data_IF_178014176656
#
_entry.id   IF_178014176656
#
_cell.length_a   1.000
_cell.length_b   1.000
_cell.length_c   1.000
_cell.angle_alpha   90.00
_cell.angle_beta   90.00
_cell.angle_gamma   90.00
#
_symmetry.space_group_name_H-M   'P 1'
#
loop_
_entity.id
_entity.type
_entity.pdbx_description
1 polymer ?
#
# COMPACT_ATOMS: atom_id res chain seq x y z
N UNK A 1 0.93 -11.01 1.55
CA UNK A 1 1.50 -9.44 0.79
C UNK A 1 2.00 -8.57 1.99
N UNK A 2 3.10 -8.24 2.43
CA UNK A 2 2.88 -6.92 3.38
C UNK A 2 2.19 -5.48 3.52
N UNK A 3 1.28 -4.88 3.54
CA UNK A 3 0.76 -3.89 3.82
C UNK A 3 1.85 -2.47 3.24
N UNK A 4 3.02 -2.61 3.57
CA UNK A 4 3.95 -1.36 3.17
C UNK A 4 4.04 -1.62 1.60
N UNK A 5 3.99 -2.86 1.37
CA UNK A 5 4.49 -2.76 -0.68
C UNK A 5 3.09 -2.20 -1.08
N UNK A 6 1.57 -2.93 -0.47
CA UNK A 6 0.38 -2.63 -0.72
C UNK A 6 0.35 -0.75 -0.49
N UNK A 7 0.98 -0.42 -0.11
CA UNK A 7 0.86 0.87 0.57
C UNK A 7 1.45 1.91 -0.95
N UNK A 8 2.57 1.33 -0.97
CA UNK A 8 3.74 1.63 -2.13
C UNK A 8 3.00 1.49 -3.43
N UNK A 9 2.41 0.72 -3.53
CA UNK A 9 1.89 0.54 -5.06
C UNK A 9 0.66 1.37 -5.23
N UNK A 10 -0.14 1.42 -4.01
CA UNK A 10 -1.44 2.67 -4.17
C UNK A 10 -1.04 4.07 -3.96
N UNK A 11 0.18 4.53 -3.52
CA UNK A 11 0.25 5.82 -3.31
C UNK A 11 0.58 6.13 -4.75
N UNK A 12 0.84 6.10 -5.58
CA UNK A 12 0.79 6.77 -7.11
C UNK A 12 -0.34 6.48 -7.61
N UNK A 13 -1.24 6.03 -7.07
CA UNK A 13 -2.68 5.85 -7.73
C UNK A 13 -3.80 6.84 -6.80
N UNK A 14 -3.53 7.39 -5.37
CA UNK A 14 -4.16 7.65 -4.49
C UNK A 14 -4.15 9.18 -4.53
N UNK A 15 -4.66 10.54 -3.86
CA UNK A 15 -3.79 11.61 -3.29
C UNK A 15 -3.32 11.64 -2.19
N UNK A 16 -2.51 12.07 -2.53
CA UNK A 16 -1.74 12.50 -1.22
C UNK A 16 -2.14 12.43 0.41
N UNK A 17 -3.17 13.26 0.30
CA UNK A 17 -4.41 12.90 2.01
C UNK A 17 -4.57 12.13 1.91
N UNK A 18 -4.93 11.59 0.80
CA UNK A 18 -5.97 10.22 1.10
C UNK A 18 -4.60 8.54 1.28
N UNK A 19 -3.52 8.74 1.14
CA UNK A 19 -2.49 8.14 1.47
C UNK A 19 -1.82 8.64 3.12
N UNK A 20 -2.08 9.58 3.31
CA UNK A 20 -1.98 9.97 4.78
C UNK A 20 -3.15 9.76 5.76
N UNK A 21 -4.62 9.75 5.02
CA UNK A 21 -5.22 8.76 5.90
C UNK A 21 -5.00 7.64 6.42
N UNK A 22 -4.87 6.84 5.65
CA UNK A 22 -4.02 5.18 5.18
C UNK A 22 -2.74 5.28 6.10
N UNK A 23 -2.09 6.09 6.22
CA UNK A 23 -1.10 5.77 7.42
C UNK A 23 -1.48 6.42 8.75
N UNK A 24 -2.31 7.06 8.94
CA UNK A 24 -2.91 7.28 10.42
C UNK A 24 -3.68 6.07 10.80
N UNK A 25 -4.98 5.42 10.35
CA UNK A 25 -5.52 4.01 10.07
C UNK A 25 -4.67 2.92 10.25
N UNK A 26 -3.77 2.94 9.23
CA UNK A 26 -2.43 1.82 10.05
C UNK A 26 -1.75 1.72 11.20
N UNK A 27 -1.56 2.70 11.82
CA UNK A 27 -1.19 3.48 12.94
C UNK A 27 -1.91 2.68 14.28
N UNK A 28 -3.37 3.40 13.94
CA UNK A 28 -4.11 3.01 14.79
C UNK A 28 -4.41 1.43 14.88
N UNK A 29 -3.77 0.51 13.76
CA UNK A 29 -3.90 -1.01 13.81
C UNK A 29 -3.06 -1.56 14.26
N UNK A 30 -1.73 -0.12 14.07
CA UNK A 30 -0.61 -1.02 14.98
C UNK A 30 -0.71 -0.69 16.61
N UNK A 31 -1.57 0.36 17.27
CA UNK A 31 -2.13 0.49 18.26
C UNK A 31 -2.94 -0.47 18.71
N UNK A 32 -3.67 -1.22 18.30
CA UNK A 32 -4.52 -2.09 18.47
C UNK A 32 -6.24 -1.49 18.59
N UNK A 33 -5.77 0.00 18.44
CA UNK A 33 -7.07 1.14 18.40
C UNK A 33 -8.17 0.40 17.13
N UNK A 34 -7.81 -0.13 16.01
CA UNK A 34 -8.59 -0.68 15.40
C UNK A 34 -8.20 -2.08 14.97
N UNK A 35 -9.45 -3.14 14.72
CA UNK A 35 -9.23 -4.27 13.99
C UNK A 35 -9.09 -4.41 12.87
N UNK A 36 -8.09 -5.66 12.50
CA UNK A 36 -7.71 -5.63 10.83
C UNK A 36 -8.87 -5.46 9.98
N UNK A 37 -9.95 -5.84 10.20
CA UNK A 37 -11.24 -5.70 9.45
C UNK A 37 -11.64 -4.66 9.18
N UNK A 38 -12.22 -3.79 10.41
CA UNK A 38 -12.14 -2.61 10.44
C UNK A 38 -11.22 -1.53 9.43
N UNK A 39 -9.85 -1.61 9.67
CA UNK A 39 -8.74 -1.18 8.52
C UNK A 39 -8.94 -1.44 7.40
N UNK A 40 -9.43 -2.84 6.70
CA UNK A 40 -9.70 -2.48 5.70
C UNK A 40 -11.33 -2.56 4.67
N UNK A 41 -11.97 -2.43 5.66
CA UNK A 41 -13.10 -1.44 5.49
C UNK A 41 -12.72 -0.19 5.23
N UNK A 42 -12.34 0.49 6.04
CA UNK A 42 -11.68 2.08 5.77
C UNK A 42 -10.79 1.76 5.23
N UNK A 43 -10.06 0.81 4.19
CA UNK A 43 -8.94 1.54 3.09
C UNK A 43 -9.65 1.07 1.81
N UNK A 44 -10.96 0.33 2.03
CA UNK A 44 -11.41 0.45 0.65
C UNK A 44 -12.31 0.85 0.93
N UNK A 45 -13.07 2.08 1.47
CA UNK A 45 -13.54 3.38 1.45
C UNK A 45 -12.87 4.30 1.17
N UNK A 46 -11.88 4.71 1.54
CA UNK A 46 -10.56 5.71 0.97
C UNK A 46 -10.32 5.43 -0.58
N UNK A 47 -9.87 4.74 -1.03
CA UNK A 47 -9.42 4.04 -2.07
C UNK A 47 -10.79 4.13 -3.44
N UNK A 48 -12.16 4.11 -2.70
CA UNK A 48 -12.99 3.73 -3.09
C UNK A 48 -13.52 3.07 -4.38
N UNK A 49 -12.82 2.11 -4.79
CA UNK A 49 -12.57 1.33 -5.82
C UNK A 49 -11.51 0.12 -5.46
N UNK A 50 -12.87 -1.60 -5.09
CA UNK A 50 -12.49 -2.20 -4.53
C UNK A 50 -11.56 -2.73 -6.14
N UNK A 51 -11.53 -2.42 -7.30
CA UNK A 51 -10.96 -3.14 -8.11
C UNK A 51 -9.51 -2.41 -8.32
N UNK A 52 -9.01 -1.56 -7.85
CA UNK A 52 -7.75 -0.84 -7.79
C UNK A 52 -7.38 -1.32 -6.43
N UNK A 53 -7.77 -1.73 -5.72
CA UNK A 53 -7.08 -2.53 -4.51
C UNK A 53 -6.94 -3.90 -5.19
N UNK A 54 -7.42 -4.93 -6.05
CA UNK A 54 -7.74 -5.88 -6.49
C UNK A 54 -6.61 -6.36 -7.91
N UNK A 55 -6.25 -4.94 -8.47
CA UNK A 55 -5.84 -5.08 -9.58
C UNK A 55 -4.26 -5.18 -8.82
N UNK A 56 -4.09 -3.77 -8.11
CA UNK A 56 -2.77 -3.49 -7.41
C UNK A 56 -1.98 -5.10 -6.49
N UNK A 57 -3.36 -5.77 -5.85
CA UNK A 57 -2.99 -6.77 -5.42
C UNK A 57 -2.48 -8.24 -6.57
N UNK A 58 -3.03 -8.45 -7.54
CA UNK A 58 -2.55 -9.53 -8.69
C UNK A 58 -1.29 -8.72 -9.26
N UNK A 59 -1.33 -7.19 -9.64
CA UNK A 59 -0.11 -6.49 -9.71
C UNK A 59 1.20 -7.20 -9.14
N UNK A 60 1.09 -7.28 -7.54
CA UNK A 60 1.70 -7.41 -7.10
C UNK A 60 2.56 -8.71 -6.65
N UNK A 61 1.01 -9.28 -6.82
CA UNK A 61 1.26 -11.06 -6.69
C UNK A 61 1.88 -11.27 -8.02
N UNK A 62 2.19 -10.66 -9.36
CA UNK A 62 2.91 -11.20 -10.56
C UNK A 62 3.88 -10.35 -10.75
N UNK A 63 4.40 -9.33 -9.71
CA UNK A 63 5.32 -9.07 -10.01
C UNK A 63 6.45 -10.38 -9.62
N UNK A 64 7.60 -10.91 -10.42
CA UNK A 64 8.65 -11.85 -9.78
C UNK A 64 9.50 -11.00 -8.96
N UNK A 65 9.63 -12.21 -7.82
CA UNK A 65 9.76 -11.76 -6.82
C UNK A 65 11.10 -11.37 -6.80
N UNK A 66 12.25 -10.88 -7.64
CA UNK A 66 13.25 -10.22 -7.88
C UNK A 66 13.01 -9.22 -8.53
N UNK A 67 12.18 -8.19 -8.34
CA UNK A 67 11.46 -6.51 -8.72
C UNK A 67 12.28 -5.81 -7.61
N UNK A 68 11.94 -6.41 -6.18
CA UNK A 68 12.38 -4.94 -4.56
C UNK A 68 14.26 -4.98 -4.66
N UNK A 69 14.97 -5.33 -5.69
CA UNK A 69 16.73 -4.48 -5.51
C UNK A 69 16.72 -4.04 -6.95
N UNK A 70 16.35 -2.70 -6.98
CA UNK A 70 17.14 -2.02 -7.73
C UNK A 70 17.37 -0.58 -6.65
N UNK A 71 18.37 -0.72 -5.69
CA UNK A 71 18.54 0.70 -4.95
C UNK A 71 19.52 1.68 -6.79
N UNK A 72 19.13 3.15 -6.45
CA UNK A 72 19.98 3.58 -7.37
C UNK A 72 21.00 3.91 -6.86
N UNK A 73 21.63 4.21 -8.03
CA UNK A 73 23.24 5.19 -8.15
C UNK A 73 24.28 4.70 -6.99
N UNK A 74 25.10 4.58 -7.62
CA UNK A 74 26.41 5.31 -7.66
C UNK A 74 27.87 5.09 -8.98
N UNK A 75 27.77 6.08 -9.39
CA UNK A 75 29.30 6.43 -9.62
C UNK A 75 30.49 5.64 -10.43
N UNK A 76 31.03 6.31 -11.71
CA UNK A 76 32.23 6.07 -11.86
C UNK A 76 32.92 5.03 -12.68
N UNK A 77 33.33 5.39 -13.90
CA UNK A 77 34.66 5.66 -14.26
C UNK A 77 34.17 5.34 -15.86
#
# INVERSE_FOLDING_TARGET
MSYLLLFKAISSKIAQKDMDLITAYYQQLREKKISREGFSKKLRMIVGDDHLLKTTITALQRLPHTALKMEPVTCGC
#
